data_IF_407331770245
#
_entry.id   IF_407331770245
#
_cell.length_a   1.000
_cell.length_b   1.000
_cell.length_c   1.000
_cell.angle_alpha   90.00
_cell.angle_beta   90.00
_cell.angle_gamma   90.00
#
_symmetry.space_group_name_H-M   'P 1'
#
loop_
_entity.id
_entity.type
_entity.pdbx_description
1 polymer ?
#
# COMPACT_ATOMS: atom_id res chain seq x y z
N UNK A 1 -3.06 27.46 5.93
CA UNK A 1 -2.53 26.01 5.62
C UNK A 1 -2.12 25.69 4.38
N UNK A 2 -0.97 25.50 3.67
CA UNK A 2 -0.80 25.42 2.44
C UNK A 2 -1.03 23.61 2.28
N UNK A 3 -1.72 23.30 1.38
CA UNK A 3 -2.19 21.99 1.09
C UNK A 3 -2.05 21.47 -0.65
N UNK A 4 -1.52 20.69 -1.08
CA UNK A 4 -1.68 19.56 -2.26
C UNK A 4 -2.70 19.50 -2.57
N UNK A 5 -3.49 19.74 -3.91
CA UNK A 5 -4.81 19.93 -4.41
C UNK A 5 -4.88 19.35 -5.43
N UNK A 6 -6.27 18.25 -5.99
CA UNK A 6 -6.56 18.33 -7.10
C UNK A 6 -7.78 19.59 -7.42
N UNK A 7 -7.74 20.48 -8.36
CA UNK A 7 -8.73 21.03 -8.23
C UNK A 7 -9.98 20.64 -8.51
N UNK A 8 -9.89 19.54 -9.33
CA UNK A 8 -11.09 19.26 -10.34
C UNK A 8 -10.57 17.79 -11.02
N UNK A 9 -10.96 16.77 -11.46
CA UNK A 9 -10.46 15.50 -12.09
C UNK A 9 -9.52 16.24 -12.49
N UNK A 10 -8.31 15.59 -12.70
CA UNK A 10 -6.91 15.54 -13.44
C UNK A 10 -5.93 14.95 -12.90
N UNK A 11 -5.08 14.64 -14.26
CA UNK A 11 -3.76 13.87 -13.71
C UNK A 11 -3.20 15.01 -12.99
N UNK A 12 -1.42 14.69 -12.49
CA UNK A 12 -0.75 15.27 -11.82
C UNK A 12 -0.05 16.52 -12.51
N UNK A 13 -0.30 16.30 -13.78
CA UNK A 13 -0.20 17.93 -14.12
C UNK A 13 -0.78 19.08 -13.44
N UNK A 14 -1.63 18.70 -13.67
CA UNK A 14 -3.16 19.43 -13.38
C UNK A 14 -3.20 19.95 -11.49
N UNK A 15 -2.36 19.36 -10.69
CA UNK A 15 -2.29 19.64 -8.79
C UNK A 15 -1.78 21.28 -8.95
N UNK A 16 -2.68 21.45 -7.65
CA UNK A 16 -2.31 22.77 -7.29
C UNK A 16 -1.46 22.79 -6.27
N UNK A 17 -0.86 23.93 -5.37
CA UNK A 17 -0.27 23.81 -4.09
C UNK A 17 -1.12 25.34 -3.62
N UNK A 18 -2.29 25.61 -2.79
CA UNK A 18 -3.08 26.28 -2.33
C UNK A 18 -3.16 26.92 -0.90
N UNK A 19 -3.31 28.03 -0.21
CA UNK A 19 -3.70 28.16 0.83
C UNK A 19 -5.38 28.22 1.37
N UNK A 20 -5.38 26.86 2.06
CA UNK A 20 -6.76 26.71 3.08
C UNK A 20 -6.76 27.22 4.30
N UNK A 21 -8.27 27.39 4.80
CA UNK A 21 -8.31 27.80 6.07
C UNK A 21 -7.91 26.80 6.78
N UNK A 22 -6.98 27.51 8.07
CA UNK A 22 -5.99 26.66 9.07
C UNK A 22 -7.61 25.87 10.29
N UNK A 23 -7.63 24.83 10.65
CA UNK A 23 -8.23 24.36 11.45
C UNK A 23 -8.60 25.00 12.75
N UNK A 24 -8.96 25.33 13.70
CA UNK A 24 -8.89 25.75 15.03
C UNK A 24 -9.36 24.86 15.98
N UNK A 25 -8.95 24.92 17.25
CA UNK A 25 -9.56 23.44 18.18
C UNK A 25 -11.48 23.93 18.11
N UNK A 26 -11.70 25.03 18.04
CA UNK A 26 -13.26 25.11 18.12
C UNK A 26 -13.86 24.40 16.64
N UNK A 27 -13.25 24.01 15.58
CA UNK A 27 -13.54 23.69 14.67
C UNK A 27 -13.92 21.91 14.65
N UNK A 28 -13.36 21.47 15.97
CA UNK A 28 -13.31 20.14 15.92
C UNK A 28 -14.33 19.17 16.95
N UNK A 29 -14.99 18.21 16.42
CA UNK A 29 -15.81 17.50 16.88
C UNK A 29 -15.06 16.63 18.22
N UNK A 30 -16.34 15.54 18.94
CA UNK A 30 -15.37 15.55 20.41
C UNK A 30 -14.41 14.33 19.87
N UNK A 31 -14.51 13.58 18.62
CA UNK A 31 -13.77 12.47 18.55
C UNK A 31 -12.09 13.07 17.75
N UNK A 32 -12.52 13.96 16.82
CA UNK A 32 -11.03 14.77 15.93
C UNK A 32 -9.69 14.93 16.67
N UNK A 33 -8.66 15.00 16.03
CA UNK A 33 -8.17 15.56 16.25
C UNK A 33 -6.96 16.70 15.47
N UNK A 34 -6.69 17.51 16.00
CA UNK A 34 -5.69 18.31 14.55
C UNK A 34 -4.00 18.19 14.71
N UNK A 35 -3.81 17.65 13.46
CA UNK A 35 -2.47 17.69 13.44
C UNK A 35 -1.67 18.52 12.79
N UNK A 36 -0.54 19.13 13.00
CA UNK A 36 0.09 19.72 12.72
C UNK A 36 1.12 18.86 11.25
N UNK A 37 0.98 18.60 10.20
CA UNK A 37 1.78 17.87 9.71
C UNK A 37 3.02 18.01 8.93
N UNK A 38 3.88 17.30 9.06
CA UNK A 38 4.74 17.70 8.74
C UNK A 38 5.58 17.06 7.54
N UNK A 39 5.05 15.64 7.17
CA UNK A 39 5.21 14.67 6.16
C UNK A 39 4.02 14.02 5.52
N UNK A 40 3.62 14.04 4.16
CA UNK A 40 2.63 13.34 3.68
C UNK A 40 2.87 12.62 2.97
N UNK A 41 2.14 11.24 2.57
CA UNK A 41 3.23 10.31 1.32
C UNK A 41 1.46 10.04 0.74
N UNK A 42 2.03 10.22 -0.55
CA UNK A 42 1.16 9.95 -2.04
C UNK A 42 1.41 8.64 -2.04
N UNK A 43 0.11 8.00 -1.98
CA UNK A 43 -0.86 6.37 -2.64
C UNK A 43 -0.89 6.47 -4.15
N UNK A 44 -1.09 5.47 -4.98
CA UNK A 44 -1.79 5.04 -6.11
C UNK A 44 -3.12 5.94 -6.23
N UNK A 45 -3.71 5.34 -5.13
CA UNK A 45 -5.57 5.16 -4.65
C UNK A 45 -5.47 7.19 -5.20
N UNK A 46 -4.86 7.95 -4.09
CA UNK A 46 -4.43 9.24 -4.48
C UNK A 46 -4.92 10.02 -5.60
N UNK A 47 -4.21 9.40 -6.43
CA UNK A 47 -3.98 9.88 -8.38
C UNK A 47 -5.07 9.24 -8.45
N UNK A 48 -5.84 8.21 -8.82
CA UNK A 48 -6.71 7.28 -9.34
C UNK A 48 -8.00 8.11 -8.90
N UNK A 49 -8.37 8.56 -7.18
CA UNK A 49 -9.12 9.86 -7.05
C UNK A 49 -9.22 11.09 -7.84
N UNK A 50 -8.01 11.46 -7.63
CA UNK A 50 -7.73 12.77 -8.06
C UNK A 50 -7.89 12.62 -9.82
N UNK A 51 -7.63 11.45 -10.52
CA UNK A 51 -8.13 11.21 -12.12
C UNK A 51 -9.45 10.80 -12.14
N UNK A 52 -10.46 10.85 -11.54
CA UNK A 52 -11.73 10.60 -11.18
C UNK A 52 -12.17 8.69 -11.60
N UNK A 53 -11.36 8.27 -11.31
CA UNK A 53 -11.25 6.55 -11.95
C UNK A 53 -12.57 5.83 -11.08
N UNK A 54 -12.81 6.63 -9.48
CA UNK A 54 -13.85 5.79 -9.18
C UNK A 54 -15.22 7.00 -8.82
N UNK A 55 -14.31 7.94 -9.78
CA UNK A 55 -15.89 9.03 -10.12
C UNK A 55 -17.48 8.50 -9.80
N UNK A 56 -17.68 7.45 -10.32
CA UNK A 56 -19.19 6.54 -9.73
C UNK A 56 -19.31 6.18 -9.03
N UNK A 57 -18.62 6.05 -8.21
CA UNK A 57 -18.89 5.66 -6.63
C UNK A 57 -18.47 5.96 -5.45
N UNK A 58 -18.18 7.23 -5.60
CA UNK A 58 -17.78 8.41 -4.78
C UNK A 58 -17.46 9.45 -5.42
N UNK A 59 -18.25 10.24 -3.95
CA UNK A 59 -18.81 11.88 -4.38
C UNK A 59 -17.56 12.48 -3.41
N UNK A 60 -17.16 13.18 -4.72
CA UNK A 60 -15.66 13.90 -4.53
C UNK A 60 -15.60 15.50 -4.74
N UNK A 61 -15.74 15.87 -3.28
CA UNK A 61 -15.67 17.40 -3.38
C UNK A 61 -14.23 18.48 -3.74
N UNK A 62 -14.40 18.89 -4.49
CA UNK A 62 -13.12 19.65 -4.64
C UNK A 62 -12.98 21.19 -4.06
N UNK A 63 -11.54 21.83 -3.46
CA UNK A 63 -10.67 20.99 -4.24
C UNK A 63 -10.54 19.73 -3.61
N UNK A 64 -9.71 18.82 -3.68
CA UNK A 64 -9.53 17.28 -3.50
C UNK A 64 -8.10 17.68 -3.06
N UNK A 65 -8.27 17.45 -1.41
CA UNK A 65 -6.79 17.32 -0.73
C UNK A 65 -6.16 15.93 -1.09
N UNK A 66 -4.89 16.06 -1.23
CA UNK A 66 -4.08 14.82 -1.67
C UNK A 66 -2.94 14.53 -0.56
N UNK A 67 -3.23 13.25 -0.07
CA UNK A 67 -1.66 12.79 0.77
C UNK A 67 -2.71 12.50 1.88
N UNK A 68 -3.93 11.01 2.00
CA UNK A 68 -4.15 10.64 2.88
C UNK A 68 -3.56 10.37 4.14
N UNK A 69 -2.23 9.73 4.11
CA UNK A 69 -1.60 9.12 5.08
C UNK A 69 -0.14 10.09 5.12
N UNK A 70 0.29 10.86 6.45
CA UNK A 70 1.58 11.37 6.91
C UNK A 70 2.39 11.14 8.46
N UNK A 71 2.79 12.19 8.89
CA UNK A 71 3.27 11.89 10.24
C UNK A 71 3.49 13.64 10.64
N UNK A 72 3.17 13.73 11.68
CA UNK A 72 3.11 15.10 12.27
C UNK A 72 2.87 14.99 14.17
N UNK A 73 2.39 16.37 14.49
CA UNK A 73 2.31 16.58 15.84
C UNK A 73 0.65 17.03 16.39
N UNK A 74 0.39 16.45 17.34
CA UNK A 74 -1.02 16.93 17.74
C UNK A 74 -0.82 18.20 18.17
N UNK A 75 -2.16 19.13 17.73
CA UNK A 75 -1.65 20.54 17.94
C UNK A 75 -3.42 21.18 18.86
N UNK A 76 -3.82 19.75 19.23
CA UNK A 76 -5.24 20.44 19.37
C UNK A 76 -6.44 18.71 19.49
N UNK A 77 -7.05 18.65 20.18
CA UNK A 77 -8.02 17.09 20.77
C UNK A 77 -9.21 17.39 20.97
N UNK A 78 -10.46 16.70 20.23
CA UNK A 78 -11.68 16.83 20.90
C UNK A 78 -11.39 16.40 22.51
N UNK A 79 -12.84 17.39 22.73
CA UNK A 79 -13.03 16.45 24.24
C UNK A 79 -13.38 15.07 24.53
N UNK A 80 -13.63 14.36 23.46
CA UNK A 80 -14.01 12.52 23.54
C UNK A 80 -12.47 11.79 22.98
N UNK A 81 -11.60 12.39 22.72
CA UNK A 81 -10.15 11.87 22.54
C UNK A 81 -9.41 11.69 24.34
N UNK A 82 -9.17 10.17 24.06
CA UNK A 82 -8.76 10.17 25.46
C UNK A 82 -7.26 9.28 25.23
N UNK A 83 -7.01 9.29 24.11
CA UNK A 83 -5.48 8.22 23.88
C UNK A 83 -4.69 8.96 23.39
N UNK A 84 -4.87 9.98 22.94
CA UNK A 84 -4.02 11.12 22.18
C UNK A 84 -4.20 12.18 22.78
N UNK A 85 -2.53 13.38 23.23
CA UNK A 85 -2.50 14.52 23.49
C UNK A 85 -1.85 15.64 22.86
N UNK A 86 -1.92 16.70 23.55
CA UNK A 86 -1.42 18.03 22.46
C UNK A 86 0.25 18.03 22.81
N UNK A 87 0.46 17.93 21.60
CA UNK A 87 2.21 17.50 21.61
C UNK A 87 2.51 16.24 21.51
N UNK A 88 2.30 15.03 21.44
CA UNK A 88 1.69 14.03 20.57
C UNK A 88 2.81 14.12 19.35
N UNK A 89 3.44 13.61 18.98
CA UNK A 89 4.25 12.70 17.87
C UNK A 89 3.22 11.28 16.93
N UNK A 90 2.58 11.56 16.16
CA UNK A 90 1.80 10.59 15.51
C UNK A 90 2.12 10.67 13.98
N UNK A 91 1.36 9.41 13.17
CA UNK A 91 1.67 9.12 11.95
C UNK A 91 0.69 8.06 11.59
N UNK A 92 0.39 8.24 10.45
CA UNK A 92 -0.68 6.99 9.93
C UNK A 92 -1.64 7.14 8.99
N UNK A 93 -2.52 6.77 8.58
CA UNK A 93 -3.74 6.63 7.37
C UNK A 93 -5.18 6.97 8.65
N UNK A 94 -5.03 6.85 9.98
CA UNK A 94 -5.98 7.29 10.87
C UNK A 94 -4.61 7.87 12.08
N UNK A 95 -4.15 8.23 11.88
CA UNK A 95 -3.03 8.65 13.24
C UNK A 95 -2.87 8.52 14.29
N UNK A 96 -1.80 7.57 15.00
CA UNK A 96 -1.95 7.02 16.24
C UNK A 96 -0.25 7.35 16.59
N UNK A 97 0.11 7.57 18.01
CA UNK A 97 1.20 7.89 18.43
C UNK A 97 2.20 6.81 17.75
N UNK A 98 3.49 8.19 17.38
CA UNK A 98 4.62 7.46 15.99
C UNK A 98 5.34 8.91 16.16
N UNK A 99 6.37 8.41 15.35
CA UNK A 99 7.61 9.45 15.19
C UNK A 99 7.67 10.44 14.33
N UNK A 100 8.00 11.59 14.53
CA UNK A 100 7.61 13.24 13.51
C UNK A 100 8.72 12.48 12.30
N UNK A 101 8.83 12.83 11.49
CA UNK A 101 9.47 12.63 9.98
C UNK A 101 8.86 11.95 8.51
N UNK A 102 10.01 11.91 7.63
CA UNK A 102 9.67 11.03 6.57
C UNK A 102 9.11 10.01 6.41
N UNK A 103 10.05 9.07 6.76
CA UNK A 103 10.10 7.55 6.94
C UNK A 103 8.75 6.93 7.81
N UNK A 104 8.24 7.70 8.52
CA UNK A 104 7.13 7.12 9.20
C UNK A 104 5.81 7.35 8.38
N UNK A 105 5.92 8.86 7.60
CA UNK A 105 4.80 8.75 6.55
C UNK A 105 4.74 7.63 5.18
N UNK A 106 6.39 7.48 4.96
CA UNK A 106 6.42 6.38 4.29
C UNK A 106 5.64 4.73 4.13
N UNK A 107 6.23 4.65 5.54
CA UNK A 107 5.61 2.97 6.04
C UNK A 107 4.63 2.72 6.50
N UNK A 108 3.41 3.66 6.87
CA UNK A 108 2.48 3.63 7.81
C UNK A 108 1.43 2.36 7.16
N UNK A 109 0.73 3.00 5.97
CA UNK A 109 -0.10 2.23 5.23
C UNK A 109 0.67 0.56 4.83
N UNK A 110 1.76 0.83 4.02
CA UNK A 110 2.48 -0.28 3.38
C UNK A 110 2.69 -1.70 4.47
N UNK A 111 2.99 -0.89 5.24
CA UNK A 111 3.57 -2.54 6.64
C UNK A 111 2.55 -3.03 6.79
N UNK A 112 1.10 -2.60 6.92
CA UNK A 112 0.13 -3.01 7.79
C UNK A 112 -0.33 -3.95 6.58
N UNK A 113 -0.58 -3.28 5.08
CA UNK A 113 -1.03 -3.91 3.84
C UNK A 113 -0.17 -5.46 3.95
N UNK A 114 0.92 -5.35 3.83
CA UNK A 114 1.84 -6.19 3.74
C UNK A 114 2.01 -7.64 4.80
N UNK A 115 1.39 -7.16 6.00
CA UNK A 115 1.02 -8.00 7.30
C UNK A 115 -0.26 -9.07 7.48
N UNK A 116 -1.01 -8.01 6.82
CA UNK A 116 -2.17 -8.39 6.28
C UNK A 116 -2.22 -9.44 5.47
N UNK A 117 -1.32 -9.29 4.29
CA UNK A 117 -1.25 -9.98 3.26
C UNK A 117 -0.79 -11.80 3.81
N UNK A 118 0.72 -11.31 5.06
CA UNK A 118 0.78 -12.63 5.43
C UNK A 118 0.12 -13.33 6.26
N UNK A 119 -1.06 -12.85 6.86
CA UNK A 119 -2.13 -13.49 7.58
C UNK A 119 -2.79 -13.74 6.56
N UNK A 120 -2.99 -13.37 5.71
CA UNK A 120 -3.75 -14.11 4.36
C UNK A 120 -3.22 -15.45 4.07
N UNK A 121 -1.91 -15.00 3.87
CA UNK A 121 -1.48 -16.00 3.48
C UNK A 121 -1.73 -17.61 4.17
N UNK A 122 -1.99 -16.98 5.42
CA UNK A 122 -1.21 -18.69 6.66
C UNK A 122 -3.21 -18.76 5.99
N UNK A 123 -4.33 -18.72 6.63
CA UNK A 123 -5.28 -18.39 6.48
C UNK A 123 -5.79 -19.57 5.46
N UNK A 124 -5.29 -18.68 4.11
CA UNK A 124 -5.51 -19.62 2.62
C UNK A 124 -4.86 -20.57 2.83
N UNK A 125 -3.61 -21.32 3.48
CA UNK A 125 -2.64 -22.18 3.71
C UNK A 125 -2.95 -23.20 5.26
N UNK A 126 -3.98 -23.07 5.72
CA UNK A 126 -5.09 -23.51 7.12
C UNK A 126 -3.79 -23.74 7.79
N UNK A 127 -2.81 -22.39 8.49
CA UNK A 127 -1.83 -22.40 8.97
C UNK A 127 -2.38 -21.08 10.32
N UNK A 128 -1.77 -21.37 11.41
CA UNK A 128 -2.55 -20.44 12.52
C UNK A 128 -2.02 -19.35 12.25
N UNK A 129 -2.51 -18.00 12.26
CA UNK A 129 -1.99 -16.80 12.28
C UNK A 129 -1.43 -16.17 13.40
N UNK A 130 -0.39 -15.76 13.59
CA UNK A 130 0.66 -15.13 14.30
C UNK A 130 1.74 -16.33 15.42
N UNK A 131 1.25 -17.68 14.94
CA UNK A 131 2.63 -18.48 15.50
C UNK A 131 3.16 -19.15 13.89
N UNK A 132 2.68 -18.99 12.97
CA UNK A 132 3.67 -19.60 11.90
C UNK A 132 4.52 -18.52 11.26
N UNK A 133 5.59 -19.36 10.96
CA UNK A 133 7.08 -18.36 10.28
C UNK A 133 6.85 -18.42 8.35
N UNK A 134 7.63 -17.80 7.92
CA UNK A 134 7.84 -18.23 6.41
C UNK A 134 9.25 -19.03 6.56
N UNK A 135 9.79 -19.28 7.48
CA UNK A 135 10.79 -20.63 7.15
C UNK A 135 10.68 -21.65 6.33
N UNK A 136 11.93 -21.39 5.78
CA UNK A 136 12.19 -22.84 4.70
C UNK A 136 10.90 -22.41 3.50
N UNK A 137 10.63 -21.42 3.25
CA UNK A 137 9.76 -21.03 2.33
C UNK A 137 10.30 -20.30 1.44
N UNK A 138 9.72 -20.18 -0.01
CA UNK A 138 9.97 -19.31 -1.24
C UNK A 138 9.06 -18.60 -1.54
N UNK A 139 8.89 -17.02 -1.17
CA UNK A 139 8.59 -15.92 -1.66
C UNK A 139 8.47 -15.28 -2.46
N UNK A 140 7.70 -14.43 -3.57
CA UNK A 140 7.98 -13.83 -5.21
C UNK A 140 7.17 -13.02 -4.27
N UNK A 141 8.17 -11.84 -4.68
CA UNK A 141 6.99 -10.40 -4.45
C UNK A 141 8.03 -9.33 -5.50
N UNK A 142 7.25 -8.91 -6.96
CA UNK A 142 7.12 -7.94 -7.68
C UNK A 142 7.69 -6.73 -7.40
N UNK A 143 8.89 -6.18 -7.96
CA UNK A 143 8.87 -4.51 -7.87
C UNK A 143 9.39 -4.33 -6.35
N UNK A 144 10.43 -4.64 -6.13
CA UNK A 144 11.31 -4.72 -5.02
C UNK A 144 11.56 -3.39 -4.28
N UNK A 145 12.00 -2.23 -5.60
CA UNK A 145 12.20 -0.62 -5.35
C UNK A 145 10.51 0.16 -5.24
N UNK A 146 9.66 -0.42 -5.04
CA UNK A 146 8.37 0.09 -5.11
C UNK A 146 7.92 0.23 -3.71
N UNK A 147 6.98 1.25 -3.29
CA UNK A 147 6.25 1.45 -2.19
C UNK A 147 5.77 0.31 -1.47
N UNK A 148 5.27 -0.69 -2.39
CA UNK A 148 5.00 -1.84 -1.80
C UNK A 148 5.58 -3.02 -1.50
N UNK A 149 6.64 -3.24 -2.63
CA UNK A 149 7.51 -4.56 -3.09
C UNK A 149 8.84 -3.75 -2.11
N UNK A 150 9.32 -2.86 -1.32
CA UNK A 150 9.61 -2.68 -0.63
C UNK A 150 9.52 -3.30 0.64
N UNK A 151 8.53 -2.85 1.33
CA UNK A 151 8.12 -2.95 2.58
C UNK A 151 7.93 -4.10 2.49
N UNK A 152 7.30 -4.79 1.63
CA UNK A 152 6.72 -6.15 1.41
C UNK A 152 7.84 -6.92 1.85
N UNK A 153 8.81 -7.12 1.22
CA UNK A 153 10.22 -7.92 1.12
C UNK A 153 10.78 -7.82 2.53
N UNK A 154 11.03 -6.96 3.06
CA UNK A 154 11.15 -6.62 4.82
C UNK A 154 10.44 -7.14 5.38
N UNK A 155 9.11 -7.48 5.35
CA UNK A 155 8.41 -7.84 6.14
C UNK A 155 8.21 -9.31 6.25
N UNK A 156 8.51 -9.69 5.23
CA UNK A 156 8.67 -11.39 4.31
C UNK A 156 10.15 -11.67 4.97
N UNK A 157 11.60 -11.27 5.02
CA UNK A 157 12.58 -11.54 5.53
C UNK A 157 12.95 -11.00 6.70
N UNK A 158 12.61 -10.09 7.34
CA UNK A 158 13.10 -9.70 8.72
C UNK A 158 12.37 -9.74 9.87
N UNK A 159 11.13 -10.22 9.48
CA UNK A 159 9.29 -10.11 10.33
C UNK A 159 9.40 -11.76 10.39
N UNK A 160 9.36 -12.68 9.35
CA UNK A 160 9.14 -13.75 9.46
C UNK A 160 10.08 -14.79 8.87
N UNK A 161 10.96 -14.68 8.71
CA UNK A 161 12.09 -15.27 8.19
C UNK A 161 12.10 -16.02 7.12
N UNK A 162 11.20 -15.56 5.64
CA UNK A 162 11.29 -16.12 4.77
C UNK A 162 12.60 -16.50 4.23
N UNK A 163 12.89 -17.65 3.79
CA UNK A 163 14.22 -18.56 3.08
C UNK A 163 14.56 -17.51 2.02
N UNK A 164 13.61 -17.83 0.95
CA UNK A 164 14.29 -16.66 -0.41
C UNK A 164 13.10 -16.02 -0.85
N UNK A 165 13.64 -15.11 -1.22
CA UNK A 165 12.87 -13.51 -1.50
C UNK A 165 12.82 -13.49 -2.67
N UNK A 166 12.81 -13.35 -3.52
CA UNK A 166 12.50 -13.54 -5.13
C UNK A 166 11.81 -12.45 -5.45
N UNK A 167 12.44 -11.32 -6.07
CA UNK A 167 11.60 -10.18 -6.60
C UNK A 167 12.20 -9.40 -7.81
N UNK A 168 11.34 -8.49 -8.39
CA UNK A 168 11.73 -7.96 -9.65
C UNK A 168 12.12 -6.88 -9.48
N UNK A 169 13.20 -5.80 -10.47
CA UNK A 169 12.85 -4.12 -10.62
C UNK A 169 13.66 -4.20 -12.09
N UNK A 170 13.52 -3.11 -13.15
CA UNK A 170 13.90 -2.63 -13.80
C UNK A 170 15.12 -2.83 -14.18
N UNK A 171 16.27 -2.43 -15.38
CA UNK A 171 17.33 -2.20 -15.84
C UNK A 171 18.00 -1.67 -14.98
N UNK A 172 17.73 -0.04 -14.71
CA UNK A 172 18.26 1.01 -14.27
C UNK A 172 18.22 0.95 -12.19
N UNK A 173 17.71 0.00 -12.03
CA UNK A 173 17.32 -0.26 -10.24
C UNK A 173 18.11 -1.54 -10.26
N UNK A 174 18.23 -2.81 -11.15
CA UNK A 174 19.62 -3.62 -10.70
C UNK A 174 20.06 -3.42 -9.36
N UNK A 175 21.31 -2.60 -9.73
CA UNK A 175 22.19 -2.22 -8.35
C UNK A 175 21.80 -1.36 -7.28
N UNK A 176 20.73 -0.87 -7.60
CA UNK A 176 19.82 -0.19 -6.66
C UNK A 176 19.24 -1.00 -5.56
N UNK A 177 18.97 -2.03 -5.38
CA UNK A 177 18.38 -2.98 -4.85
C UNK A 177 19.10 -3.33 -3.45
N UNK A 178 20.75 -3.58 -3.75
CA UNK A 178 21.02 -4.06 -2.55
C UNK A 178 21.70 -2.61 -2.01
N UNK A 179 21.71 -1.44 -2.27
CA UNK A 179 21.72 -0.02 -1.85
C UNK A 179 20.37 0.40 -0.77
N UNK A 180 19.12 -0.10 -0.83
CA UNK A 180 17.99 0.16 -0.29
C UNK A 180 18.08 -1.26 0.37
N UNK A 181 17.78 -2.18 0.12
CA UNK A 181 17.02 -3.77 0.90
C UNK A 181 18.63 -4.11 0.68
N UNK A 182 19.52 -4.03 1.94
CA UNK A 182 21.05 -5.03 1.80
C UNK A 182 20.08 -6.09 2.58
N UNK A 183 20.59 -7.34 2.07
CA UNK A 183 20.50 -8.66 2.41
C UNK A 183 18.91 -9.14 2.86
N UNK A 184 17.70 -8.47 2.04
CA UNK A 184 16.56 -8.77 2.29
C UNK A 184 15.96 -9.36 0.72
N UNK A 185 16.24 -9.08 0.05
CA UNK A 185 16.21 -10.14 -1.36
C UNK A 185 17.32 -11.08 -1.77
N UNK A 186 16.92 -12.17 -2.27
CA UNK A 186 18.18 -13.53 -2.30
C UNK A 186 18.06 -13.46 -3.76
N UNK A 187 16.99 -13.51 -4.52
CA UNK A 187 16.56 -13.52 -6.15
C UNK A 187 16.24 -12.20 -6.79
N UNK A 188 16.59 -11.70 -7.74
CA UNK A 188 16.61 -10.20 -8.20
C UNK A 188 16.11 -10.79 -9.99
N UNK A 189 15.42 -10.50 -10.48
CA UNK A 189 14.90 -10.81 -11.61
C UNK A 189 14.76 -9.26 -12.61
N UNK A 190 15.38 -8.83 -13.68
CA UNK A 190 15.20 -8.03 -14.46
C UNK A 190 13.87 -8.12 -15.39
N UNK A 191 12.91 -7.61 -15.12
CA UNK A 191 11.62 -7.73 -15.93
C UNK A 191 11.51 -7.36 -17.22
N UNK A 192 12.75 -6.25 -17.63
CA UNK A 192 12.99 -5.68 -19.03
C UNK A 192 13.49 -6.50 -19.79
N UNK A 193 14.54 -7.33 -19.65
CA UNK A 193 15.57 -8.24 -20.08
C UNK A 193 15.00 -9.63 -19.41
N UNK A 194 14.40 -10.42 -19.24
CA UNK A 194 14.41 -11.78 -18.71
C UNK A 194 12.72 -11.82 -18.27
N UNK A 195 12.62 -13.17 -19.04
CA UNK A 195 11.51 -14.37 -18.64
C UNK A 195 11.02 -14.73 -16.96
N UNK A 196 10.10 -13.31 -16.21
CA UNK A 196 10.42 -14.65 -15.05
C UNK A 196 9.64 -15.87 -14.70
N UNK A 197 8.81 -16.05 -15.27
CA UNK A 197 8.85 -17.39 -15.11
C UNK A 197 9.61 -18.54 -15.33
N UNK A 198 10.31 -18.73 -16.32
CA UNK A 198 12.04 -18.83 -16.29
C UNK A 198 13.06 -19.17 -15.43
N UNK A 199 13.30 -17.99 -14.57
CA UNK A 199 14.19 -17.35 -14.37
C UNK A 199 14.13 -18.14 -12.82
N UNK A 200 12.85 -17.72 -12.38
CA UNK A 200 12.05 -18.03 -10.77
C UNK A 200 11.72 -19.64 -10.90
N UNK A 201 11.75 -19.63 -11.85
CA UNK A 201 10.46 -21.49 -12.23
C UNK A 201 9.47 -21.53 -11.61
N UNK A 202 8.50 -22.62 -12.63
CA UNK A 202 7.14 -23.04 -12.47
C UNK A 202 6.93 -23.83 -11.00
N UNK A 203 6.22 -23.58 -10.33
CA UNK A 203 5.86 -24.00 -9.10
C UNK A 203 7.05 -24.16 -7.55
N UNK A 204 8.08 -23.14 -7.77
CA UNK A 204 8.77 -23.00 -7.09
C UNK A 204 8.32 -22.25 -5.89
N UNK A 205 7.33 -21.24 -5.83
CA UNK A 205 7.04 -20.28 -4.77
C UNK A 205 6.04 -21.13 -4.06
N UNK A 206 6.23 -20.72 -2.84
CA UNK A 206 4.90 -21.24 -1.86
C UNK A 206 4.27 -19.89 -1.25
N UNK A 207 4.63 -18.36 -1.96
CA UNK A 207 3.84 -17.40 -1.14
C UNK A 207 3.92 -16.47 -2.64
N UNK A 208 2.98 -15.94 -3.23
CA UNK A 208 3.11 -14.89 -4.30
C UNK A 208 2.55 -13.41 -2.94
N UNK A 209 3.41 -12.67 -3.24
CA UNK A 209 2.79 -11.72 -2.71
C UNK A 209 2.61 -10.68 -3.81
N UNK A 210 1.48 -10.85 -4.48
CA UNK A 210 1.39 -9.86 -5.47
C UNK A 210 0.85 -8.26 -5.59
N UNK A 211 1.89 -7.51 -6.13
CA UNK A 211 2.32 -6.00 -6.01
C UNK A 211 1.66 -5.19 -7.28
N UNK A 212 1.91 -5.79 -8.95
CA UNK A 212 1.45 -5.40 -9.99
C UNK A 212 0.56 -6.12 -10.49
N UNK A 213 -0.65 -5.04 -11.36
CA UNK A 213 -2.14 -5.79 -12.65
C UNK A 213 -1.82 -7.38 -12.88
N UNK A 214 -0.61 -7.23 -13.02
CA UNK A 214 -0.65 -8.75 -13.86
C UNK A 214 -0.37 -10.28 -12.71
N UNK A 215 -1.53 -10.02 -11.81
CA UNK A 215 -1.66 -11.49 -11.17
C UNK A 215 -1.60 -12.46 -12.00
N UNK A 216 -2.12 -12.59 -13.17
CA UNK A 216 -2.33 -13.95 -14.01
C UNK A 216 -0.87 -14.35 -14.13
N UNK A 217 0.34 -13.46 -14.60
CA UNK A 217 1.54 -13.74 -15.07
C UNK A 217 2.25 -14.49 -13.68
N UNK A 218 1.87 -14.30 -12.36
CA UNK A 218 2.50 -14.53 -11.38
C UNK A 218 1.72 -16.46 -11.14
N UNK A 219 0.61 -16.65 -11.55
CA UNK A 219 0.14 -17.82 -11.35
C UNK A 219 1.09 -19.00 -11.69
N UNK A 220 1.88 -19.30 -12.37
CA UNK A 220 2.63 -20.63 -12.87
C UNK A 220 3.87 -20.22 -11.90
N UNK A 221 3.83 -19.78 -11.03
CA UNK A 221 5.44 -19.35 -10.19
C UNK A 221 4.46 -20.52 -9.24
N UNK A 222 3.60 -20.12 -8.76
CA UNK A 222 3.37 -20.76 -7.30
C UNK A 222 3.37 -22.25 -7.65
N UNK A 223 3.57 -22.93 -6.15
CA UNK A 223 3.65 -24.28 -6.25
C UNK A 223 2.32 -24.70 -6.05
N UNK A 224 1.88 -25.81 -7.04
CA UNK A 224 0.59 -26.22 -7.36
C UNK A 224 -0.28 -27.11 -6.38
N UNK A 225 0.69 -27.74 -5.24
CA UNK A 225 0.13 -28.17 -4.30
C UNK A 225 -0.25 -27.63 -2.87
N UNK A 226 0.65 -26.45 -2.87
CA UNK A 226 0.63 -25.73 -1.40
C UNK A 226 0.90 -24.19 -1.60
N UNK A 227 0.72 -23.73 -3.01
CA UNK A 227 1.12 -22.55 -2.73
C UNK A 227 -0.32 -21.74 -2.83
N UNK A 228 0.02 -20.45 -2.40
CA UNK A 228 -1.12 -19.44 -2.25
C UNK A 228 -0.66 -17.94 -2.71
N UNK A 229 -1.58 -16.96 -3.59
CA UNK A 229 -1.40 -15.79 -4.28
C UNK A 229 -2.19 -14.78 -3.65
N UNK A 230 -1.65 -13.74 -2.87
CA UNK A 230 -2.01 -12.68 -2.11
C UNK A 230 -1.65 -11.18 -2.71
N UNK A 231 -3.22 -11.16 -3.72
CA UNK A 231 -2.80 -9.77 -4.41
C UNK A 231 -3.04 -8.76 -3.41
N UNK A 232 -2.24 -7.18 -3.96
CA UNK A 232 -2.83 -5.81 -3.40
C UNK A 232 -3.29 -5.27 -4.67
N UNK A 233 -3.01 -5.49 -5.51
CA UNK A 233 -2.76 -4.50 -6.72
C UNK A 233 -3.89 -5.97 -8.32
N UNK A 234 -5.00 -6.05 -7.96
CA UNK A 234 -5.67 -6.73 -9.29
C UNK A 234 -7.51 -6.09 -8.88
N UNK A 235 -8.04 -7.47 -9.88
CA UNK A 235 -9.59 -7.14 -9.49
C UNK A 235 -9.52 -7.22 -7.82
N UNK A 236 -10.46 -6.63 -7.03
CA UNK A 236 -10.90 -6.94 -5.92
C UNK A 236 -11.97 -8.13 -5.36
N UNK A 237 -11.75 -8.39 -4.57
CA UNK A 237 -12.25 -10.01 -4.25
C UNK A 237 -13.57 -9.24 -3.96
N UNK A 238 -15.14 -10.03 -4.25
CA UNK A 238 -16.34 -9.59 -4.13
C UNK A 238 -17.00 -9.06 -2.61
N UNK A 239 -15.76 -9.91 -1.67
CA UNK A 239 -15.77 -9.28 -0.17
C UNK A 239 -15.16 -8.36 0.39
N UNK A 240 -13.93 -7.69 -0.39
CA UNK A 240 -13.40 -6.77 -0.58
C UNK A 240 -14.57 -5.47 -1.30
N UNK A 241 -14.58 -5.88 -2.52
CA UNK A 241 -15.47 -4.34 -2.83
C UNK A 241 -16.90 -4.68 -2.36
N UNK A 242 -17.71 -5.62 -1.31
CA UNK A 242 -18.59 -4.98 -0.61
C UNK A 242 -18.16 -3.87 0.64
N UNK A 243 -17.09 -4.39 1.16
CA UNK A 243 -16.72 -3.18 2.18
C UNK A 243 -16.30 -1.80 1.42
N UNK A 244 -15.86 -2.24 0.53
CA UNK A 244 -15.86 -0.58 -0.64
C UNK A 244 -16.19 0.19 -0.66
N UNK A 245 -17.44 -0.41 -1.07
CA UNK A 245 -18.73 -0.18 -1.76
C UNK A 245 -20.15 0.26 -0.83
N UNK A 246 -19.89 -0.31 0.67
CA UNK A 246 -21.32 -0.60 1.29
C UNK A 246 -21.59 0.65 1.92
N UNK A 247 -21.56 1.69 1.65
CA UNK A 247 -21.71 3.41 1.69
C UNK A 247 -21.81 4.11 0.82
N UNK A 248 -21.69 3.37 -0.03
CA UNK A 248 -22.04 4.07 -1.80
C UNK A 248 -23.22 4.86 -2.30
N UNK A 249 -23.09 6.27 -2.93
CA UNK A 249 -23.96 6.30 -3.55
C UNK A 249 -24.56 6.06 -4.51
N UNK A 250 -23.90 5.13 -5.13
CA UNK A 250 -24.36 4.65 -6.30
C UNK A 250 -25.49 3.95 -6.50
N UNK A 251 -26.38 3.71 -7.64
CA UNK A 251 -27.50 3.00 -7.96
C UNK A 251 -27.59 1.72 -7.86
N UNK A 252 -28.52 0.99 -6.84
CA UNK A 252 -28.16 -0.68 -7.08
C UNK A 252 -27.87 -1.30 -7.64
N UNK A 253 -28.17 -0.97 -8.98
CA UNK A 253 -28.09 -1.71 -10.44
C UNK A 253 -26.54 -1.97 -10.76
N UNK A 254 -25.90 -0.50 -10.42
CA UNK A 254 -24.27 -0.45 -10.69
C UNK A 254 -23.71 -1.03 -9.64
N UNK A 255 -24.21 -1.02 -8.48
CA UNK A 255 -23.34 -1.81 -7.54
C UNK A 255 -23.84 -3.41 -7.65
N UNK A 256 -24.70 -3.69 -8.29
CA UNK A 256 -24.74 -5.24 -8.44
C UNK A 256 -23.88 -5.11 -9.74
N UNK A 257 -23.36 -4.73 -10.49
CA UNK A 257 -22.79 -4.89 -12.32
C UNK A 257 -21.25 -4.73 -11.44
N UNK A 258 -21.09 -4.28 -10.73
CA UNK A 258 -19.15 -3.98 -10.46
C UNK A 258 -19.62 -5.51 -9.51
N UNK A 259 -20.33 -6.16 -8.40
CA UNK A 259 -19.97 -7.10 -7.70
C UNK A 259 -20.05 -8.35 -8.78
N UNK A 260 -21.11 -8.53 -9.85
CA UNK A 260 -20.78 -9.61 -10.87
C UNK A 260 -19.67 -9.34 -11.49
N UNK A 261 -19.19 -8.54 -12.21
CA UNK A 261 -17.96 -8.46 -12.68
C UNK A 261 -16.79 -8.78 -11.52
N UNK A 262 -17.13 -8.41 -10.72
CA UNK A 262 -15.70 -9.05 -9.95
C UNK A 262 -15.83 -10.07 -9.59
N UNK A 263 -16.73 -10.86 -9.28
CA UNK A 263 -17.28 -12.50 -9.15
C UNK A 263 -16.77 -12.95 -10.41
N UNK A 264 -17.24 -12.43 -11.61
CA UNK A 264 -16.94 -13.44 -12.76
C UNK A 264 -15.43 -12.93 -12.60
N UNK A 265 -14.34 -12.26 -12.76
CA UNK A 265 -13.04 -12.21 -12.73
C UNK A 265 -12.25 -13.26 -11.53
N UNK A 266 -13.21 -13.44 -10.99
CA UNK A 266 -12.38 -14.14 -9.43
C UNK A 266 -12.93 -15.71 -9.96
N UNK A 267 -13.98 -15.85 -10.34
CA UNK A 267 -14.31 -17.07 -11.09
C UNK A 267 -12.93 -17.96 -11.94
N UNK A 268 -12.99 -16.85 -13.39
CA UNK A 268 -11.87 -16.80 -14.23
C UNK A 268 -10.67 -17.01 -13.56
N UNK A 269 -10.21 -16.23 -12.83
CA UNK A 269 -8.87 -16.40 -11.72
C UNK A 269 -8.90 -17.85 -11.61
N UNK A 270 -9.84 -18.58 -10.95
CA UNK A 270 -10.08 -19.93 -9.90
C UNK A 270 -9.74 -20.52 -11.04
N UNK A 271 -10.63 -20.53 -12.36
CA UNK A 271 -10.58 -21.66 -13.68
C UNK A 271 -9.25 -21.44 -13.88
N UNK A 272 -8.17 -20.48 -14.02
CA UNK A 272 -6.68 -20.59 -14.56
C UNK A 272 -5.98 -21.55 -13.85
N UNK A 273 -6.50 -21.02 -12.19
CA UNK A 273 -5.86 -22.18 -10.98
C UNK A 273 -6.69 -23.43 -11.03
N UNK A 274 -7.35 -24.10 -11.89
CA UNK A 274 -7.78 -25.48 -12.45
C UNK A 274 -7.07 -26.38 -11.94
N UNK A 275 -7.00 -27.52 -11.52
CA UNK A 275 -6.09 -28.82 -11.80
C UNK A 275 -4.89 -28.67 -10.37
N UNK A 276 -5.10 -27.23 -9.81
CA UNK A 276 -4.18 -26.81 -8.70
C UNK A 276 -4.67 -26.98 -7.25
N UNK A 277 -4.03 -27.23 -6.21
CA UNK A 277 -4.37 -26.35 -5.24
C UNK A 277 -3.98 -25.41 -4.54
N UNK A 278 -3.56 -24.26 -5.64
CA UNK A 278 -3.24 -22.94 -5.45
C UNK A 278 -4.53 -22.06 -4.93
N UNK A 279 -3.99 -21.25 -4.08
CA UNK A 279 -5.36 -20.37 -3.47
C UNK A 279 -4.96 -19.25 -3.91
N UNK A 280 -6.16 -18.18 -3.74
CA UNK A 280 -5.87 -16.94 -4.01
C UNK A 280 -6.99 -16.43 -3.26
N UNK A 281 -6.18 -14.97 -3.09
CA UNK A 281 -7.38 -14.11 -2.53
C UNK A 281 -6.69 -12.08 -3.19
N UNK A 282 -7.35 -11.21 -2.28
CA UNK A 282 -7.64 -9.90 -2.32
C UNK A 282 -6.98 -9.13 -1.12
N UNK A 283 -6.17 -8.72 -0.74
CA UNK A 283 -5.46 -7.49 0.01
C UNK A 283 -5.59 -6.27 0.25
N UNK A 284 -6.94 -5.33 0.85
CA UNK A 284 -6.75 -4.05 0.58
C UNK A 284 -6.17 -3.17 1.61
N UNK A 285 -6.12 -3.73 2.82
CA UNK A 285 -5.23 -3.01 4.11
C UNK A 285 -6.53 -2.52 4.67
N UNK A 286 -6.64 -3.05 5.78
CA UNK A 286 -7.84 -2.29 6.84
C UNK A 286 -6.88 -1.46 7.83
N UNK A 287 -6.46 -0.36 8.07
CA UNK A 287 -6.38 0.29 8.83
C UNK A 287 -7.50 0.43 10.18
N UNK A 288 -8.56 0.40 9.92
CA UNK A 288 -9.31 0.04 11.37
C UNK A 288 -8.90 -1.15 12.27
N UNK A 289 -8.05 -2.19 11.65
CA UNK A 289 -7.81 -3.05 12.51
C UNK A 289 -6.31 -2.91 13.46
N UNK A 290 -7.07 -2.22 14.75
CA UNK A 290 -5.94 -1.85 15.38
C UNK A 290 -4.87 -2.85 16.27
N UNK A 291 -5.22 -4.03 16.25
CA UNK A 291 -3.93 -5.09 16.30
C UNK A 291 -2.84 -4.90 15.31
N UNK A 292 -3.37 -5.23 14.02
CA UNK A 292 -2.74 -4.92 13.08
C UNK A 292 -1.63 -3.89 13.23
N UNK A 293 -2.37 -2.60 12.81
CA UNK A 293 -1.63 -1.37 13.16
C UNK A 293 -0.69 -1.01 13.95
N UNK A 294 -0.71 -1.57 15.55
CA UNK A 294 -0.09 -1.53 16.87
C UNK A 294 1.57 -2.08 16.61
N UNK A 295 1.04 -3.77 15.73
CA UNK A 295 1.91 -5.08 15.55
C UNK A 295 3.11 -3.95 14.07
N UNK A 296 2.61 -3.24 13.45
CA UNK A 296 3.10 -2.92 12.10
C UNK A 296 4.22 -1.94 12.87
N UNK A 297 3.67 -1.04 13.69
CA UNK A 297 4.12 0.23 14.20
C UNK A 297 5.61 -0.64 14.97
N UNK A 298 5.25 -1.46 15.64
CA UNK A 298 6.14 -2.15 16.79
C UNK A 298 7.68 -2.50 15.55
N UNK A 299 7.37 -2.95 14.66
CA UNK A 299 8.10 -3.71 13.70
C UNK A 299 8.96 -2.16 13.00
N UNK A 300 8.17 -1.52 12.96
CA UNK A 300 9.17 -0.14 12.53
C UNK A 300 9.84 0.65 13.44
N UNK A 301 9.31 0.73 14.37
CA UNK A 301 10.33 1.28 16.07
C UNK A 301 11.20 0.32 16.23
N UNK A 302 11.13 -1.11 15.91
CA UNK A 302 12.46 -2.19 16.35
C UNK A 302 13.17 -1.97 15.18
N UNK A 303 13.18 -0.95 14.05
CA UNK A 303 14.12 -0.43 13.04
C UNK A 303 14.01 -2.16 11.93
N UNK A 304 13.41 -3.06 11.99
CA UNK A 304 13.27 -4.30 11.14
C UNK A 304 12.52 -3.78 9.99
N UNK A 305 11.98 -2.84 9.81
CA UNK A 305 11.30 -2.47 8.36
C UNK A 305 11.78 -1.10 8.32
N UNK A 306 12.80 -0.55 7.21
CA UNK A 306 12.92 1.03 7.41
C UNK A 306 12.42 0.97 5.65
N UNK A 307 12.46 2.77 5.89
CA UNK A 307 11.29 3.45 4.41
C UNK A 307 12.62 3.49 3.37
N UNK A 308 12.04 3.20 2.47
CA UNK A 308 12.64 3.14 0.49
C UNK A 308 11.56 4.76 0.13
N UNK A 309 11.79 5.50 0.21
CA UNK A 309 10.92 6.27 -0.29
C UNK A 309 11.98 7.70 -0.71
N UNK A 310 11.24 8.57 -1.95
CA UNK A 310 11.10 9.89 -2.18
C UNK A 310 11.06 10.69 -1.93
N UNK A 311 11.10 11.96 -1.36
CA UNK A 311 10.96 12.83 -0.81
C UNK A 311 11.14 14.09 -1.46
N UNK A 312 9.79 14.99 -1.77
CA UNK A 312 9.94 16.25 -2.21
C UNK A 312 9.89 17.31 -1.81
N UNK A 313 9.87 18.81 -1.57
CA UNK A 313 9.32 19.28 -0.87
C UNK A 313 8.01 20.01 -2.00
N UNK A 314 7.25 20.75 -0.91
CA UNK A 314 6.11 20.63 -1.28
C UNK A 314 6.10 22.28 -2.15
N UNK A 315 7.48 23.19 -1.84
CA UNK A 315 7.22 24.41 -2.27
C UNK A 315 7.63 24.12 -4.08
N UNK A 316 8.05 23.22 -4.16
CA UNK A 316 8.51 22.88 -5.56
C UNK A 316 7.30 22.08 -6.20
N UNK A 317 6.58 22.59 -6.83
CA UNK A 317 5.38 21.94 -7.50
C UNK A 317 5.63 21.14 -8.69
N UNK A 318 6.49 21.77 -9.50
CA UNK A 318 7.26 21.16 -10.59
C UNK A 318 7.82 19.50 -10.22
N UNK A 319 8.48 19.45 -9.22
CA UNK A 319 8.90 17.94 -8.74
C UNK A 319 8.03 16.95 -8.29
N UNK A 320 7.10 17.79 -7.34
CA UNK A 320 6.06 17.36 -6.49
C UNK A 320 4.72 17.25 -8.08
N UNK A 321 4.68 17.72 -8.57
CA UNK A 321 3.63 17.04 -9.90
C UNK A 321 4.36 15.58 -10.64
N UNK A 322 5.85 15.56 -11.14
CA UNK A 322 6.51 14.84 -11.69
C UNK A 322 7.05 13.44 -10.82
N UNK A 323 7.17 13.56 -9.49
CA UNK A 323 6.65 12.43 -8.35
C UNK A 323 5.01 11.92 -8.85
N UNK A 324 4.97 12.49 -8.48
CA UNK A 324 3.15 12.47 -8.85
C UNK A 324 2.63 11.60 -10.10
N UNK A 325 3.38 12.14 -10.79
CA UNK A 325 3.32 11.42 -12.13
C UNK A 325 4.10 9.44 -11.92
N UNK A 326 4.88 9.75 -11.49
CA UNK A 326 5.66 8.29 -10.98
C UNK A 326 4.68 7.11 -10.22
N UNK A 327 4.01 8.25 -9.32
CA UNK A 327 2.84 7.02 -8.74
C UNK A 327 1.86 6.88 -9.41
N UNK A 328 0.74 7.44 -10.38
CA UNK A 328 0.13 7.56 -10.93
C UNK A 328 0.19 6.41 -12.03
N UNK A 329 1.45 6.61 -12.49
CA UNK A 329 1.87 5.58 -13.45
C UNK A 329 2.76 3.98 -13.45
N UNK A 330 3.37 4.11 -11.82
CA UNK A 330 4.23 3.05 -11.25
C UNK A 330 5.37 3.09 -12.06
N UNK A 331 6.06 4.00 -12.93
CA UNK A 331 7.24 4.11 -13.60
C UNK A 331 8.19 4.90 -13.10
N UNK A 332 9.54 4.97 -12.92
CA UNK A 332 10.44 5.49 -12.60
C UNK A 332 10.71 5.73 -11.34
N UNK A 333 9.63 5.83 -9.97
CA UNK A 333 9.86 6.04 -9.10
C UNK A 333 10.32 5.21 -7.85
N UNK A 334 10.82 5.39 -6.92
CA UNK A 334 11.84 4.74 -6.05
C UNK A 334 11.06 4.81 -4.82
N UNK A 335 10.31 3.65 -4.03
CA UNK A 335 10.14 3.59 -2.48
C UNK A 335 8.56 4.59 -3.13
N UNK A 336 8.02 4.92 -1.20
CA UNK A 336 6.97 5.83 -1.65
C UNK A 336 7.29 6.94 -1.54
N UNK A 337 6.64 7.84 -2.30
CA UNK A 337 6.61 8.81 -2.70
C UNK A 337 5.84 10.02 -1.07
N UNK A 338 6.60 10.73 -0.30
CA UNK A 338 6.66 11.71 0.57
C UNK A 338 6.57 13.01 0.23
N UNK A 339 5.78 13.79 0.62
CA UNK A 339 5.88 15.05 0.45
C UNK A 339 5.98 15.76 1.89
N UNK A 340 7.25 16.44 1.73
CA UNK A 340 7.54 17.10 2.75
C UNK A 340 6.71 19.03 3.18
N UNK A 341 6.26 19.17 4.28
CA UNK A 341 5.48 20.36 4.45
C UNK A 341 6.34 21.11 5.68
N UNK A 342 6.87 22.39 5.41
CA UNK A 342 7.40 23.12 5.95
C UNK A 342 6.42 23.26 7.60
#
# INVERSE_FOLDING_TARGET
MRSLVAPRYCQPAGYEVIDLPTPTPDDLKPNDVLIRVHAAAIQTGDTQAAAGVSKLLVSTKFPLRLGMSGSGIVIAVGSGVKSLRVGDAVCGLAFKHGQIFEEAAALTGSVLTAYQCVKRYFELTGQPPGTSTLEGKTVFIPGALSAAGSVSTQVVKNVYGAKTVVSTVSTPKMGLVEKYLPDVVDELVNYETQNIVQEVGRGTVDFVLNTQWDLVGTFPLANPQTGAVVSIASIPSPRTVRSMIGDSPAPILVRWFILAITTLAHMWYNWMLRGTKVKQDFVSGNPGNREDLERSGEWVAAGKIKAVMTVVDIEDIEAVRKACTMVATGKGGIGKLVIRLA
#
